data_IF_010674530161
#
_entry.id   IF_010674530161
#
_cell.length_a   1.000
_cell.length_b   1.000
_cell.length_c   1.000
_cell.angle_alpha   90.00
_cell.angle_beta   90.00
_cell.angle_gamma   90.00
#
_symmetry.space_group_name_H-M   'P 1'
#
loop_
_entity.id
_entity.type
_entity.pdbx_description
1 polymer ?
#
# COMPACT_ATOMS: atom_id res chain seq x y z
N UNK A 1 -1.52 15.49 6.37
CA UNK A 1 -1.11 15.19 7.83
C UNK A 1 -0.56 14.07 8.37
N UNK A 2 -0.29 13.29 7.35
CA UNK A 2 0.79 11.96 7.47
C UNK A 2 2.14 12.11 7.91
N UNK A 3 2.96 13.59 6.68
CA UNK A 3 4.22 13.61 6.81
C UNK A 3 4.48 14.50 7.78
N UNK A 4 3.57 15.22 8.84
CA UNK A 4 4.13 16.18 9.78
C UNK A 4 4.00 15.43 11.49
N UNK A 5 3.13 14.08 11.39
CA UNK A 5 3.03 13.00 12.33
C UNK A 5 4.29 12.56 12.41
N UNK A 6 4.80 12.07 11.26
CA UNK A 6 5.94 11.39 10.85
C UNK A 6 7.31 12.28 10.94
N UNK A 7 6.99 13.43 10.84
CA UNK A 7 7.97 14.14 10.91
C UNK A 7 7.96 14.35 12.80
N UNK A 8 7.54 14.76 13.51
CA UNK A 8 7.17 14.68 14.98
C UNK A 8 7.57 13.61 15.28
N UNK A 9 6.96 12.50 15.32
CA UNK A 9 7.86 11.04 15.38
C UNK A 9 9.55 11.14 15.50
N UNK A 10 10.04 10.99 14.12
CA UNK A 10 11.40 11.42 14.10
C UNK A 10 11.95 12.23 14.75
N UNK A 11 11.40 13.79 15.05
CA UNK A 11 12.12 14.63 15.38
C UNK A 11 12.03 14.82 17.45
N UNK A 12 11.40 13.78 17.85
CA UNK A 12 11.14 12.75 18.68
C UNK A 12 12.57 12.26 19.69
N UNK A 13 13.61 11.92 18.58
CA UNK A 13 14.61 11.39 18.73
C UNK A 13 15.91 12.65 18.43
N UNK A 14 17.18 12.49 18.31
CA UNK A 14 18.17 13.56 18.41
C UNK A 14 18.64 13.67 17.24
N UNK A 15 17.45 13.62 16.11
CA UNK A 15 17.28 13.84 14.71
C UNK A 15 17.35 15.48 14.51
N UNK A 16 19.14 15.69 13.96
CA UNK A 16 18.68 17.12 13.66
C UNK A 16 18.02 17.75 12.54
N UNK A 17 18.07 17.04 10.76
CA UNK A 17 17.00 17.13 9.99
C UNK A 17 16.81 15.84 9.61
N UNK A 18 15.62 15.76 8.75
CA UNK A 18 14.96 15.09 7.64
C UNK A 18 14.67 15.69 6.27
N UNK A 19 15.07 14.62 5.23
CA UNK A 19 14.88 15.00 4.07
C UNK A 19 13.04 14.46 3.51
N UNK A 20 12.63 15.18 3.26
CA UNK A 20 11.31 14.73 2.57
C UNK A 20 11.35 14.50 1.58
N UNK A 21 10.49 13.10 1.22
CA UNK A 21 10.17 12.69 -0.32
C UNK A 21 9.60 13.58 -1.05
N UNK A 22 10.46 14.01 -1.96
CA UNK A 22 10.27 15.48 -2.62
C UNK A 22 11.06 15.22 -3.88
N UNK A 23 10.61 15.68 -4.93
CA UNK A 23 11.78 15.81 -5.98
C UNK A 23 13.34 15.91 -5.98
N UNK A 24 13.28 17.65 -5.36
CA UNK A 24 14.69 18.23 -4.74
C UNK A 24 15.15 17.78 -3.61
N UNK A 25 14.52 16.96 -2.86
CA UNK A 25 14.98 16.81 -1.44
C UNK A 25 14.69 17.53 -0.41
N UNK A 26 13.88 17.78 -0.07
CA UNK A 26 13.47 19.04 0.78
C UNK A 26 14.07 19.02 2.31
N UNK A 27 15.29 19.37 2.76
CA UNK A 27 15.59 19.25 4.05
C UNK A 27 14.88 19.88 5.20
N UNK A 28 14.53 19.72 5.98
CA UNK A 28 13.89 19.87 6.81
C UNK A 28 14.26 20.08 8.29
N UNK A 29 14.00 20.85 9.69
CA UNK A 29 14.46 20.63 10.49
C UNK A 29 13.14 20.63 11.67
N UNK A 30 13.39 20.58 13.17
CA UNK A 30 12.59 20.23 14.28
C UNK A 30 11.87 21.94 14.36
N UNK A 31 12.38 22.95 13.76
CA UNK A 31 11.90 24.15 13.92
C UNK A 31 10.89 24.84 12.65
N UNK A 32 11.41 24.41 11.10
CA UNK A 32 10.73 24.69 9.88
C UNK A 32 9.76 23.75 9.21
N UNK A 33 9.67 22.34 9.91
CA UNK A 33 8.98 21.21 9.04
C UNK A 33 7.15 21.90 9.36
N UNK A 34 6.81 22.06 9.87
CA UNK A 34 5.43 22.49 9.82
C UNK A 34 5.27 23.27 8.88
N UNK A 35 5.74 24.57 8.55
CA UNK A 35 6.10 25.64 7.71
C UNK A 35 6.39 25.15 6.25
N UNK A 36 7.28 23.91 5.90
CA UNK A 36 7.79 23.91 4.89
C UNK A 36 6.75 23.12 4.46
N UNK A 37 6.15 21.83 5.12
CA UNK A 37 4.89 20.56 4.59
C UNK A 37 3.61 21.44 4.50
N UNK A 38 3.67 22.76 4.92
CA UNK A 38 2.04 23.28 4.63
C UNK A 38 2.61 23.89 3.52
N UNK A 39 3.31 24.65 2.29
CA UNK A 39 3.84 25.04 1.37
C UNK A 39 4.43 24.41 0.67
N UNK A 40 4.42 22.58 1.05
CA UNK A 40 4.96 22.16 0.26
C UNK A 40 3.20 21.51 -1.25
N UNK A 41 4.29 21.45 -2.61
CA UNK A 41 3.04 21.01 -3.64
C UNK A 41 2.87 19.49 -3.46
N UNK A 42 1.82 19.05 -3.44
CA UNK A 42 1.70 17.28 -3.01
C UNK A 42 2.26 16.52 -4.48
N UNK A 43 1.56 17.70 -5.44
CA UNK A 43 2.33 17.12 -6.86
C UNK A 43 4.02 16.70 -6.69
N UNK A 44 4.52 17.82 -6.08
CA UNK A 44 6.40 17.74 -5.81
C UNK A 44 6.35 16.64 -5.09
N UNK A 45 5.31 15.73 -4.45
CA UNK A 45 6.03 14.58 -3.70
C UNK A 45 6.41 12.99 -4.15
N UNK A 46 7.45 12.41 -3.86
CA UNK A 46 7.62 11.42 -4.62
C UNK A 46 6.89 10.33 -3.68
N UNK A 47 6.20 9.82 -4.26
CA UNK A 47 5.33 8.66 -3.22
C UNK A 47 5.14 7.48 -4.22
N UNK A 48 5.85 6.38 -3.22
CA UNK A 48 5.83 4.85 -4.00
C UNK A 48 4.91 3.48 -3.29
N UNK A 49 3.97 3.41 -3.95
CA UNK A 49 3.38 1.92 -2.95
C UNK A 49 4.10 0.81 -3.68
N UNK A 50 4.46 0.10 -2.64
CA UNK A 50 4.93 -1.83 -3.20
C UNK A 50 4.19 -2.33 -3.65
N UNK A 51 3.08 -2.22 -2.72
CA UNK A 51 1.99 -3.41 -2.56
C UNK A 51 0.68 -3.00 -3.08
N UNK A 52 0.11 -2.81 -4.10
CA UNK A 52 -1.04 -2.03 -4.67
C UNK A 52 -2.18 -3.27 -4.15
N UNK A 53 -2.90 -2.82 -3.66
CA UNK A 53 -3.84 -3.93 -3.44
C UNK A 53 -5.54 -3.53 -4.06
N UNK A 54 -6.65 -4.53 -4.25
CA UNK A 54 -8.03 -4.27 -4.21
C UNK A 54 -7.72 -3.62 -5.74
N UNK A 55 -7.12 -4.18 -6.91
CA UNK A 55 -7.34 -4.01 -7.90
C UNK A 55 -7.86 -5.09 -9.20
N UNK A 56 -8.01 -6.02 -8.58
CA UNK A 56 -8.55 -7.52 -8.57
C UNK A 56 -9.08 -8.07 -7.47
N UNK A 57 -10.29 -7.60 -6.42
CA UNK A 57 -10.71 -7.99 -5.11
C UNK A 57 -10.93 -9.10 -5.60
N UNK A 58 -10.55 -10.27 -4.72
CA UNK A 58 -11.24 -11.62 -4.09
C UNK A 58 -12.60 -11.40 -3.51
N UNK A 59 -13.65 -11.32 -4.12
CA UNK A 59 -14.93 -11.75 -3.23
C UNK A 59 -16.08 -12.23 -3.87
N UNK A 60 -17.21 -11.89 -3.73
CA UNK A 60 -18.04 -12.45 -4.56
C UNK A 60 -18.81 -11.32 -5.50
N UNK A 61 -19.16 -11.87 -7.16
CA UNK A 61 -19.33 -10.71 -7.77
C UNK A 61 -20.74 -10.05 -7.44
N UNK A 62 -21.47 -9.69 -6.12
CA UNK A 62 -22.75 -9.28 -5.64
C UNK A 62 -21.93 -7.67 -5.03
N UNK A 63 -21.16 -8.26 -5.03
CA UNK A 63 -19.90 -7.51 -3.99
C UNK A 63 -18.41 -6.62 -4.46
N UNK A 64 -18.84 -6.75 -5.87
CA UNK A 64 -18.22 -6.20 -6.96
C UNK A 64 -16.78 -6.67 -6.62
N UNK A 65 -16.75 -8.26 -6.17
CA UNK A 65 -15.43 -9.14 -6.54
C UNK A 65 -15.47 -9.21 -7.92
N UNK A 66 -13.77 -9.40 -8.43
CA UNK A 66 -13.32 -10.07 -9.79
C UNK A 66 -12.94 -11.41 -9.54
N UNK A 67 -12.41 -12.28 -8.81
CA UNK A 67 -12.08 -12.86 -8.28
C UNK A 67 -13.32 -14.26 -7.38
N UNK A 68 -13.33 -15.28 -8.22
CA UNK A 68 -14.00 -16.21 -7.35
C UNK A 68 -13.22 -16.89 -5.88
N UNK A 69 -13.32 -17.73 -5.15
CA UNK A 69 -12.66 -18.28 -3.72
C UNK A 69 -11.06 -19.16 -4.50
N UNK A 70 -11.33 -19.20 -5.70
CA UNK A 70 -10.18 -20.16 -6.36
C UNK A 70 -9.25 -18.99 -7.27
N UNK A 71 -9.33 -17.75 -6.89
CA UNK A 71 -8.76 -16.82 -7.27
C UNK A 71 -8.54 -16.89 -8.68
N UNK A 72 -9.62 -17.04 -9.68
CA UNK A 72 -10.35 -17.86 -11.28
C UNK A 72 -10.86 -16.00 -11.56
N UNK A 73 -10.31 -15.41 -12.40
CA UNK A 73 -11.67 -14.53 -13.42
C UNK A 73 -12.84 -14.97 -13.43
N UNK A 74 -14.18 -14.33 -12.95
CA UNK A 74 -15.36 -14.61 -13.09
C UNK A 74 -15.58 -14.21 -14.76
N UNK A 75 -14.85 -13.24 -15.50
CA UNK A 75 -14.79 -13.02 -17.03
C UNK A 75 -13.95 -14.16 -17.95
N UNK A 76 -13.41 -14.50 -17.04
CA UNK A 76 -11.87 -14.92 -17.92
C UNK A 76 -11.70 -16.50 -17.41
N UNK A 77 -12.22 -17.98 -17.71
CA UNK A 77 -11.51 -19.02 -17.39
C UNK A 77 -10.20 -19.22 -17.55
N UNK A 78 -9.93 -20.15 -16.65
CA UNK A 78 -8.26 -20.28 -16.55
C UNK A 78 -7.42 -19.38 -16.13
N UNK A 79 -7.65 -18.30 -16.00
CA UNK A 79 -7.04 -17.15 -15.64
C UNK A 79 -7.33 -16.92 -14.07
N UNK A 80 -6.11 -16.86 -13.67
CA UNK A 80 -6.18 -16.70 -11.99
C UNK A 80 -4.66 -15.67 -11.67
N UNK A 81 -5.40 -14.88 -10.72
CA UNK A 81 -4.09 -14.12 -10.15
C UNK A 81 -4.50 -13.95 -8.65
N UNK A 82 -2.74 -14.24 -8.17
CA UNK A 82 -2.79 -14.62 -6.78
C UNK A 82 -1.45 -13.30 -6.10
N UNK A 83 -1.90 -12.38 -6.49
CA UNK A 83 -0.88 -11.28 -5.59
C UNK A 83 -1.55 -10.52 -4.86
N UNK A 84 -0.77 -9.06 -4.16
CA UNK A 84 -1.54 -8.39 -3.49
C UNK A 84 -2.78 -7.26 -3.98
N UNK A 85 -3.04 -7.58 -5.29
CA UNK A 85 -4.51 -7.33 -5.97
C UNK A 85 -5.74 -7.71 -5.37
N UNK A 86 -5.73 -8.95 -4.57
CA UNK A 86 -7.02 -10.00 -4.50
C UNK A 86 -6.80 -9.76 -3.47
N UNK A 87 -6.51 -8.61 -2.38
CA UNK A 87 -6.70 -8.23 -1.26
C UNK A 87 -8.12 -7.25 -1.15
N UNK A 88 -8.99 -6.96 -0.72
CA UNK A 88 -10.21 -7.03 -1.35
C UNK A 88 -9.93 -5.01 -0.38
N UNK A 89 -9.18 -4.98 0.45
CA UNK A 89 -8.93 -3.24 0.99
C UNK A 89 -7.53 -3.46 1.51
N UNK A 90 -6.85 -2.46 2.16
CA UNK A 90 -5.43 -2.06 2.66
C UNK A 90 -6.03 -2.03 4.11
N UNK A 91 -4.77 -3.38 4.23
CA UNK A 91 -5.12 -4.41 5.87
C UNK A 91 -4.22 -2.90 6.51
N UNK A 92 -3.95 -2.09 6.56
CA UNK A 92 -2.68 -1.32 7.23
C UNK A 92 -1.25 -1.50 7.66
N UNK A 93 -1.30 -2.41 6.98
CA UNK A 93 0.75 -3.40 7.48
C UNK A 93 1.19 -3.54 6.48
N UNK A 94 2.34 -4.18 5.96
CA UNK A 94 3.23 -5.19 5.32
C UNK A 94 1.96 -6.32 4.90
N UNK A 95 2.00 -6.59 3.74
CA UNK A 95 0.74 -7.71 3.20
C UNK A 95 1.10 -8.65 2.84
N UNK A 96 2.90 -8.72 2.89
CA UNK A 96 3.74 -9.89 2.81
C UNK A 96 3.41 -11.36 3.02
N UNK A 97 2.81 -11.28 3.88
CA UNK A 97 2.26 -12.77 5.18
C UNK A 97 0.86 -13.39 4.72
N UNK A 98 0.39 -12.26 4.62
CA UNK A 98 -1.28 -12.67 4.02
C UNK A 98 -1.53 -13.03 2.51
N UNK A 99 -0.30 -12.35 2.07
CA UNK A 99 -0.68 -12.78 0.73
C UNK A 99 0.04 -14.02 -0.06
N UNK A 100 1.31 -14.43 0.79
CA UNK A 100 1.85 -16.04 0.28
C UNK A 100 0.86 -17.06 1.37
N UNK A 101 0.06 -16.52 2.47
CA UNK A 101 -0.81 -17.45 3.02
C UNK A 101 -2.00 -17.77 2.02
N UNK A 102 -2.75 -16.47 1.58
CA UNK A 102 -3.82 -16.74 0.83
C UNK A 102 -3.30 -17.10 -0.29
N UNK A 103 -2.73 -16.68 -1.13
CA UNK A 103 -1.78 -17.72 -2.49
C UNK A 103 -2.04 -18.70 -2.14
N UNK A 104 -0.99 -19.87 -1.07
CA UNK A 104 -0.87 -20.74 -0.44
C UNK A 104 -2.35 -21.40 -0.38
N UNK A 105 -3.25 -21.25 0.30
CA UNK A 105 -4.43 -21.77 0.80
C UNK A 105 -5.33 -22.16 -0.76
N UNK A 106 -5.00 -20.94 -1.53
CA UNK A 106 -5.93 -21.17 -2.64
C UNK A 106 -5.49 -21.78 -3.66
N UNK A 107 -3.85 -22.34 -4.02
CA UNK A 107 -3.54 -23.16 -5.15
C UNK A 107 -3.65 -24.47 -4.44
N UNK A 108 -3.67 -24.99 -3.14
CA UNK A 108 -3.89 -26.48 -2.44
C UNK A 108 -5.45 -26.41 -2.46
N UNK A 109 -6.50 -25.35 -2.65
CA UNK A 109 -7.53 -26.61 -3.63
C UNK A 109 -7.96 -26.82 -5.02
N UNK A 110 -6.76 -26.41 -5.66
CA UNK A 110 -6.76 -26.98 -7.04
C UNK A 110 -6.10 -28.18 -7.44
N UNK A 111 -4.97 -28.71 -5.77
CA UNK A 111 -4.72 -29.84 -5.97
C UNK A 111 -5.22 -31.00 -5.15
N UNK A 112 -6.55 -30.65 -4.46
CA UNK A 112 -7.12 -31.48 -3.72
C UNK A 112 -8.41 -32.08 -4.39
#
# INVERSE_FOLDING_TARGET
RSLKILCELLFSDEVESIILPSRRGLMVTNENYIQAIDTLDPRGLDLLSVHLMSSVPLNSLEAGGLLNSFGELYESKGVFVLDSSILPSNIGESPQGTIMALAKSIVNTWTN
#
